data_IF_476834880257
#
_entry.id   IF_476834880257
#
_cell.length_a   1.000
_cell.length_b   1.000
_cell.length_c   1.000
_cell.angle_alpha   90.00
_cell.angle_beta   90.00
_cell.angle_gamma   90.00
#
_symmetry.space_group_name_H-M   'P 1'
#
loop_
_entity.id
_entity.type
_entity.pdbx_description
1 polymer ?
#
# COMPACT_ATOMS: atom_id res chain seq x y z
N UNK A 1 6.52 1.95 13.44
CA UNK A 1 5.67 1.02 12.32
C UNK A 1 4.69 2.16 11.58
N UNK A 2 4.61 2.13 10.18
CA UNK A 2 3.79 2.65 9.44
C UNK A 2 2.78 1.75 8.65
N UNK A 3 1.96 1.17 8.91
CA UNK A 3 1.61 0.05 7.94
C UNK A 3 0.05 0.40 7.42
N UNK A 4 0.09 0.33 6.08
CA UNK A 4 -1.41 0.39 5.42
C UNK A 4 -2.91 -0.45 6.34
N UNK A 5 -2.51 -1.51 7.27
CA UNK A 5 -3.15 -1.77 8.01
C UNK A 5 -3.23 -1.40 9.29
N UNK A 6 -4.68 -0.99 10.22
CA UNK A 6 -4.87 -1.08 11.63
C UNK A 6 -5.16 -2.46 11.79
N UNK A 7 -4.22 -2.98 13.53
CA UNK A 7 -3.94 -3.96 13.93
C UNK A 7 -3.50 -5.30 13.64
N UNK A 8 -3.64 -6.83 13.85
CA UNK A 8 -2.52 -7.34 12.87
C UNK A 8 -2.59 -7.98 11.29
N UNK A 9 -1.47 -7.90 11.24
CA UNK A 9 -1.38 -7.60 9.52
C UNK A 9 -0.15 -9.25 9.18
N UNK A 10 0.29 -9.49 8.70
CA UNK A 10 1.13 -10.21 7.83
C UNK A 10 1.83 -9.43 6.86
N UNK A 11 2.98 -10.00 6.67
CA UNK A 11 3.56 -9.89 5.42
C UNK A 11 4.30 -11.28 4.76
N UNK A 12 3.74 -11.38 3.72
CA UNK A 12 3.55 -12.99 3.34
C UNK A 12 5.05 -12.53 2.05
N UNK A 13 5.29 -11.59 1.08
CA UNK A 13 6.24 -11.24 1.04
C UNK A 13 7.11 -10.19 0.69
N UNK A 14 8.52 -10.15 0.95
CA UNK A 14 9.71 -8.91 1.53
C UNK A 14 9.96 -8.42 -0.07
N UNK A 15 10.49 -7.23 0.48
CA UNK A 15 11.18 -6.57 -0.42
C UNK A 15 12.38 -7.15 -0.94
N UNK A 16 12.73 -7.27 -2.29
CA UNK A 16 13.61 -7.66 -3.21
C UNK A 16 14.38 -7.22 -4.28
N UNK A 17 14.58 -5.63 -3.91
CA UNK A 17 14.50 -4.64 -5.09
C UNK A 17 14.02 -5.13 -6.07
N UNK A 18 14.85 -5.07 -7.72
CA UNK A 18 14.05 -5.56 -9.02
C UNK A 18 13.23 -7.09 -8.63
N UNK A 19 13.29 -7.62 -8.37
CA UNK A 19 12.52 -9.12 -7.85
C UNK A 19 11.31 -9.15 -7.31
N UNK A 20 11.16 -8.02 -6.51
CA UNK A 20 10.13 -7.34 -5.35
C UNK A 20 10.06 -6.33 -5.00
N UNK A 21 9.36 -5.13 -5.80
CA UNK A 21 10.03 -3.61 -5.41
C UNK A 21 8.83 -3.26 -4.18
N UNK A 22 8.24 -3.80 -3.30
CA UNK A 22 7.73 -3.85 -2.36
C UNK A 22 7.66 -4.75 -1.24
N UNK A 23 6.41 -4.43 -0.70
CA UNK A 23 5.99 -5.65 0.86
C UNK A 23 4.73 -6.06 0.25
N UNK A 24 4.38 -7.48 0.05
CA UNK A 24 3.36 -7.98 0.28
C UNK A 24 2.52 -8.51 1.24
N UNK A 25 1.45 -7.35 1.74
CA UNK A 25 0.55 -7.43 2.91
C UNK A 25 -0.14 -8.04 2.90
N UNK A 26 -0.80 -8.78 3.81
CA UNK A 26 -2.26 -9.18 4.43
C UNK A 26 -3.04 -8.82 5.73
N UNK A 27 -3.86 -8.23 5.78
CA UNK A 27 -4.53 -7.74 7.01
C UNK A 27 -4.98 -8.91 7.90
N UNK A 28 -5.10 -8.85 8.95
CA UNK A 28 -5.92 -10.03 9.69
C UNK A 28 -6.65 -9.56 10.31
N UNK A 29 -6.64 -8.34 11.19
CA UNK A 29 -7.48 -7.69 12.25
C UNK A 29 -8.79 -7.34 11.02
N UNK A 30 -8.44 -6.31 9.86
CA UNK A 30 -8.94 -6.02 8.70
C UNK A 30 -8.15 -6.01 7.69
N UNK A 31 -9.36 -5.80 6.70
CA UNK A 31 -9.09 -6.08 5.16
C UNK A 31 -9.05 -4.63 4.81
N UNK A 32 -9.20 -3.51 5.13
CA UNK A 32 -9.41 -2.35 5.44
C UNK A 32 -7.83 -1.57 4.94
N UNK A 33 -7.91 -0.72 3.46
CA UNK A 33 -6.23 -0.35 3.69
C UNK A 33 -6.43 1.34 3.87
N UNK A 34 -5.64 1.65 4.84
CA UNK A 34 -5.69 3.16 5.02
C UNK A 34 -4.04 3.90 4.29
N UNK A 35 -4.19 4.85 4.49
CA UNK A 35 -2.99 6.08 3.82
C UNK A 35 -1.65 5.57 5.15
N UNK A 36 -0.86 5.60 4.77
CA UNK A 36 0.67 5.86 5.67
C UNK A 36 1.04 7.31 5.46
N UNK A 37 1.19 7.89 4.65
CA UNK A 37 1.31 9.14 4.78
C UNK A 37 -0.11 10.15 4.75
N UNK A 38 0.04 12.07 5.22
CA UNK A 38 -0.26 12.95 4.51
C UNK A 38 0.13 13.16 3.03
N UNK A 39 -1.11 13.52 2.07
CA UNK A 39 -0.42 13.49 0.91
C UNK A 39 -1.57 13.71 0.04
N UNK A 40 -1.68 13.56 -1.32
CA UNK A 40 -2.76 13.91 -2.45
C UNK A 40 -2.62 12.63 -3.40
N UNK A 41 -4.05 12.23 -3.12
CA UNK A 41 -4.47 10.99 -4.24
C UNK A 41 -4.46 11.79 -5.93
N UNK A 42 -3.07 10.93 -6.32
CA UNK A 42 -2.57 11.44 -7.59
C UNK A 42 -3.25 10.34 -8.63
N UNK A 43 -3.44 9.02 -8.34
CA UNK A 43 -4.03 8.08 -9.07
C UNK A 43 -5.01 7.34 -7.96
N UNK A 44 -6.11 6.93 -8.71
CA UNK A 44 -7.01 5.78 -8.43
C UNK A 44 -7.55 5.09 -8.93
N UNK A 45 -7.80 3.95 -9.24
CA UNK A 45 -8.10 3.28 -10.33
C UNK A 45 -7.95 1.73 -10.65
N UNK A 46 -7.95 1.12 -11.87
CA UNK A 46 -7.15 -0.14 -12.86
C UNK A 46 -6.01 0.52 -13.30
N UNK A 47 -4.87 -0.41 -13.31
CA UNK A 47 -3.70 0.38 -13.80
C UNK A 47 -3.72 0.28 -15.84
N UNK A 48 -4.37 -1.13 -15.97
CA UNK A 48 -5.24 -1.26 -17.16
C UNK A 48 -6.82 -1.59 -17.41
N UNK A 49 -7.56 -0.55 -17.75
CA UNK A 49 -8.90 -0.63 -17.86
C UNK A 49 -9.26 -2.02 -19.11
N UNK A 50 -8.68 -2.02 -19.65
CA UNK A 50 -8.93 -3.08 -20.46
C UNK A 50 -8.14 -4.57 -20.77
N UNK A 51 -7.46 -4.71 -19.81
CA UNK A 51 -6.74 -5.64 -19.04
C UNK A 51 -6.80 -6.17 -17.42
N UNK A 52 -7.86 -6.33 -16.90
CA UNK A 52 -8.12 -6.10 -15.60
C UNK A 52 -6.98 -7.32 -14.24
N UNK A 53 -6.26 -8.27 -15.56
CA UNK A 53 -5.53 -9.23 -14.58
C UNK A 53 -4.03 -8.22 -14.92
N UNK A 54 -3.75 -7.15 -15.30
CA UNK A 54 -2.55 -6.95 -15.04
C UNK A 54 -1.91 -5.98 -13.87
N UNK A 55 -1.02 -6.00 -13.97
CA UNK A 55 -0.11 -5.26 -13.22
C UNK A 55 -0.98 -4.76 -11.32
N UNK A 56 -0.88 -3.84 -11.08
CA UNK A 56 -1.74 -3.35 -9.92
C UNK A 56 -2.75 -3.86 -9.56
N UNK A 57 -3.44 -4.31 -10.63
CA UNK A 57 -5.30 -4.03 -10.58
C UNK A 57 -5.77 -2.77 -10.19
N UNK A 58 -6.78 -2.72 -9.73
CA UNK A 58 -7.10 -1.38 -8.77
C UNK A 58 -5.61 -1.16 -7.83
N UNK A 59 -5.78 -0.29 -7.90
CA UNK A 59 -4.31 0.72 -7.23
C UNK A 59 -5.02 2.42 -6.58
N UNK A 60 -4.28 2.54 -5.32
CA UNK A 60 -4.33 4.55 -5.27
C UNK A 60 -2.24 4.25 -5.17
N UNK A 61 -2.43 5.76 -5.71
CA UNK A 61 -1.11 5.98 -5.65
C UNK A 61 -1.34 7.31 -4.96
N UNK A 62 -0.47 8.00 -4.26
CA UNK A 62 -0.44 9.03 -3.10
C UNK A 62 1.00 9.71 -2.88
N UNK A 63 0.86 11.07 -2.98
CA UNK A 63 2.28 11.70 -3.26
C UNK A 63 2.41 12.31 -2.00
N UNK A 64 3.80 11.89 -0.97
CA UNK A 64 3.51 12.58 0.47
C UNK A 64 4.04 13.69 0.10
N UNK A 65 3.21 14.47 1.36
CA UNK A 65 3.54 15.97 1.21
C UNK A 65 4.84 16.24 1.73
N UNK A 66 5.85 15.60 2.02
CA UNK A 66 6.98 16.00 3.01
C UNK A 66 7.91 15.23 1.83
N UNK A 67 8.31 14.06 1.74
CA UNK A 67 9.33 13.49 0.41
C UNK A 67 8.91 14.15 -0.98
N UNK A 68 7.65 14.10 -1.44
CA UNK A 68 7.23 13.95 -2.68
C UNK A 68 7.28 12.73 -3.23
N UNK A 69 7.34 11.49 -2.22
CA UNK A 69 7.35 10.22 -2.93
C UNK A 69 6.33 9.40 -2.96
N UNK A 70 6.03 9.09 -4.24
CA UNK A 70 4.77 8.27 -4.67
C UNK A 70 4.92 6.68 -3.69
N UNK A 71 3.74 6.64 -2.72
CA UNK A 71 3.59 4.99 -2.22
C UNK A 71 1.99 4.92 -3.01
N UNK A 72 2.16 3.19 -3.50
CA UNK A 72 1.40 2.57 -3.96
C UNK A 72 0.67 1.17 -3.18
N UNK A 73 -0.74 1.45 -3.33
CA UNK A 73 -1.22 0.26 -2.43
C UNK A 73 -2.29 -0.51 -3.88
N UNK A 74 -1.83 -1.36 -4.19
CA UNK A 74 -2.08 -2.46 -5.10
C UNK A 74 -3.21 -3.42 -4.92
N UNK A 75 -3.83 -3.82 -5.96
CA UNK A 75 -4.76 -5.45 -5.77
C UNK A 75 -5.61 -5.41 -5.18
N UNK A 76 -6.60 -3.86 -4.91
CA UNK A 76 -7.52 -3.24 -4.26
C UNK A 76 -8.71 -4.24 -5.18
N UNK A 77 -9.71 -4.75 -3.88
CA UNK A 77 -11.09 -4.93 -4.43
C UNK A 77 -12.12 -3.80 -4.83
N UNK A 78 -11.71 -2.66 -4.06
CA UNK A 78 -12.87 -1.54 -3.73
C UNK A 78 -11.62 -0.34 -3.67
N UNK A 79 -12.10 1.19 -4.17
CA UNK A 79 -11.31 2.26 -3.95
C UNK A 79 -12.59 3.22 -2.66
N UNK A 80 -11.89 3.48 -2.01
CA UNK A 80 -12.82 4.66 -1.43
C UNK A 80 -12.45 5.92 -1.62
N UNK A 81 -11.17 6.21 -2.37
CA UNK A 81 -10.63 8.13 -2.63
C UNK A 81 -11.03 8.15 -4.09
N UNK A 82 -10.77 9.53 -4.55
CA UNK A 82 -10.72 9.83 -5.86
C UNK A 82 -9.20 10.82 -6.24
N UNK A 83 -8.86 10.93 -7.03
CA UNK A 83 -7.85 11.46 -7.84
C UNK A 83 -8.25 12.79 -7.12
N UNK A 84 -6.82 13.58 -6.59
CA UNK A 84 -6.82 14.98 -5.97
C UNK A 84 -7.89 15.02 -4.48
N UNK A 85 -7.92 14.08 -4.32
CA UNK A 85 -8.30 13.81 -2.71
C UNK A 85 -7.30 14.25 -1.69
N UNK A 86 -7.41 15.34 -0.55
CA UNK A 86 -6.44 15.02 0.50
C UNK A 86 -6.29 14.07 1.29
N UNK A 87 -5.22 12.90 1.89
CA UNK A 87 -5.67 12.01 2.41
C UNK A 87 -5.00 12.29 3.90
N UNK A 88 -5.08 11.92 4.92
CA UNK A 88 -3.74 12.06 6.19
C UNK A 88 -3.81 10.54 6.95
N UNK A 89 -2.80 10.46 7.43
CA UNK A 89 -2.53 9.23 8.26
C UNK A 89 -3.47 8.60 8.68
N UNK A 90 -4.07 7.45 8.36
CA UNK A 90 -5.01 6.37 8.88
C UNK A 90 -6.48 6.88 8.24
N UNK A 91 -6.25 7.86 7.23
CA UNK A 91 -7.90 7.69 6.53
C UNK A 91 -7.99 6.21 5.55
N UNK A 92 -9.00 5.84 5.76
CA UNK A 92 -9.35 4.47 4.85
C UNK A 92 -8.80 4.64 3.19
N UNK A 93 -8.61 4.15 2.27
CA UNK A 93 -8.52 4.19 0.89
C UNK A 93 -8.75 3.45 0.02
N UNK A 94 -9.15 2.39 0.46
CA UNK A 94 -9.63 0.99 -0.15
C UNK A 94 -9.85 -0.16 0.67
N UNK A 95 -10.12 -1.12 0.07
CA UNK A 95 -10.07 -2.68 0.69
C UNK A 95 -8.80 -3.78 -0.01
N UNK A 96 -8.73 -4.13 1.01
CA UNK A 96 -7.38 -5.73 0.24
C UNK A 96 -8.39 -6.51 -0.57
N UNK A 97 -7.45 -6.76 -1.87
CA UNK A 97 -8.29 -7.87 -2.60
C UNK A 97 -7.38 -8.49 -3.40
N UNK A 98 -8.00 -8.81 -4.52
CA UNK A 98 -6.36 -9.42 -5.30
C UNK A 98 -6.61 -9.57 -6.98
N UNK A 99 -7.03 -7.79 -7.41
CA UNK A 99 -7.59 -7.51 -8.56
C UNK A 99 -5.53 -7.13 -9.47
N UNK A 100 -5.76 -7.41 -10.61
CA UNK A 100 -4.43 -7.43 -11.52
C UNK A 100 -3.73 -8.51 -11.44
N UNK A 101 -2.32 -8.65 -11.69
CA UNK A 101 -1.48 -9.69 -11.51
C UNK A 101 -1.44 -10.18 -10.10
N UNK A 102 -2.56 -10.73 -10.04
CA UNK A 102 -2.08 -11.40 -8.36
C UNK A 102 -3.05 -12.87 -8.09
N UNK A 103 -2.51 -13.92 -7.39
CA UNK A 103 -2.69 -15.15 -7.09
C UNK A 103 -3.17 -15.21 -5.74
N UNK A 104 -3.51 -14.00 -5.18
CA UNK A 104 -4.15 -14.06 -3.73
C UNK A 104 -4.50 -12.84 -3.14
N UNK A 105 -5.45 -13.11 -2.29
CA UNK A 105 -5.92 -11.81 -1.28
C UNK A 105 -4.22 -10.94 -0.65
N UNK A 106 -3.95 -9.47 -1.12
CA UNK A 106 -2.65 -8.79 -0.60
C UNK A 106 -3.16 -7.68 -0.94
N UNK A 107 -2.41 -7.17 -0.42
CA UNK A 107 -1.64 -5.73 -0.96
C UNK A 107 -0.40 -5.51 -1.17
N UNK A 108 -0.26 -4.89 -2.53
CA UNK A 108 1.21 -4.44 -2.40
C UNK A 108 1.73 -2.88 -2.34
N UNK A 109 2.72 -3.12 -1.39
CA UNK A 109 3.15 -1.67 -0.66
C UNK A 109 4.66 -1.18 -0.95
N UNK A 110 4.44 -0.25 -2.11
CA UNK A 110 5.92 -0.20 -2.66
C UNK A 110 5.43 1.38 -2.82
N UNK A 111 7.16 2.06 -2.44
CA UNK A 111 7.39 3.57 -2.57
C UNK A 111 8.26 3.84 -3.81
N UNK A 112 8.23 4.74 -4.48
CA UNK A 112 8.89 4.81 -5.78
C UNK A 112 9.40 6.45 -5.30
N UNK A 113 10.36 6.99 -5.37
CA UNK A 113 10.81 8.18 -5.82
C UNK A 113 10.19 8.85 -6.94
N UNK A 114 10.21 8.37 -8.00
CA UNK A 114 10.01 9.23 -9.80
C UNK A 114 9.62 8.35 -10.51
N UNK A 115 8.28 7.41 -10.02
CA UNK A 115 7.66 6.58 -11.37
C UNK A 115 8.41 5.31 -11.45
N UNK A 116 8.13 4.38 -12.22
CA UNK A 116 8.91 3.02 -12.60
C UNK A 116 9.83 3.01 -12.05
N UNK A 117 10.96 2.14 -11.57
CA UNK A 117 12.02 1.89 -11.40
C UNK A 117 12.81 2.41 -10.55
N UNK A 118 12.16 3.37 -9.74
CA UNK A 118 12.61 4.42 -8.77
C UNK A 118 12.18 3.71 -7.30
N UNK A 119 12.29 2.45 -7.33
CA UNK A 119 11.69 2.31 -5.76
C UNK A 119 12.75 2.22 -4.67
N UNK A 120 12.05 1.92 -3.80
CA UNK A 120 13.19 2.02 -2.34
C UNK A 120 12.60 1.18 -1.46
N UNK A 121 13.47 0.83 -0.27
CA UNK A 121 12.99 -0.22 0.64
C UNK A 121 11.76 -0.13 1.10
N UNK A 122 10.75 -0.30 1.22
CA UNK A 122 9.49 0.33 2.05
C UNK A 122 9.69 -0.25 3.48
N UNK A 123 10.26 -0.93 3.57
CA UNK A 123 10.78 -1.80 5.04
C UNK A 123 11.31 -0.67 5.87
N UNK A 124 12.43 -0.24 5.07
CA UNK A 124 13.21 1.11 5.85
C UNK A 124 12.46 1.99 6.11
N UNK A 125 11.76 2.60 5.27
CA UNK A 125 10.89 3.95 5.29
C UNK A 125 9.73 3.81 6.36
N UNK A 126 9.01 2.19 6.72
CA UNK A 126 7.77 2.06 6.83
C UNK A 126 8.40 1.42 8.56
N UNK A 127 9.14 1.07 8.49
CA UNK A 127 9.38 0.84 10.31
C UNK A 127 8.74 -1.17 10.27
N UNK A 128 8.17 -1.59 9.11
CA UNK A 128 7.54 -2.76 8.76
C UNK A 128 8.93 -4.00 8.74
N UNK A 129 8.60 -4.75 9.18
CA UNK A 129 10.61 -5.75 9.40
C UNK A 129 10.37 -6.12 7.70
N UNK A 130 11.32 -6.28 7.06
CA UNK A 130 11.63 -7.34 6.04
C UNK A 130 11.78 -8.76 6.22
N UNK A 131 10.67 -9.01 6.04
CA UNK A 131 10.62 -10.67 7.17
C UNK A 131 9.00 -11.29 6.80
N UNK A 132 8.56 -12.32 6.50
CA UNK A 132 7.60 -12.76 6.44
C UNK A 132 7.63 -13.27 8.37
N UNK A 133 6.38 -13.02 8.47
CA UNK A 133 5.31 -13.11 9.85
C UNK A 133 4.62 -12.07 9.99
N UNK A 134 3.26 -12.21 11.15
CA UNK A 134 2.19 -11.77 11.61
C UNK A 134 3.31 -10.42 12.90
N UNK A 135 2.78 -9.06 12.67
CA UNK A 135 2.71 -7.67 12.82
C UNK A 135 1.55 -7.25 13.20
N UNK A 136 2.00 -6.21 14.65
CA UNK A 136 0.37 -5.81 14.78
C UNK A 136 1.34 -4.26 14.67
N UNK A 137 0.52 -3.53 14.07
CA UNK A 137 0.85 -2.19 14.23
C UNK A 137 -0.28 -1.04 14.77
N UNK A 138 0.12 -1.16 15.82
CA UNK A 138 -0.66 0.14 16.88
C UNK A 138 -0.99 1.05 16.94
N UNK A 139 -1.25 1.78 15.90
CA UNK A 139 -1.92 3.01 16.41
C UNK A 139 -2.87 2.80 16.18
N UNK A 140 -4.08 1.87 16.25
CA UNK A 140 -4.99 1.98 16.26
C UNK A 140 -5.62 2.20 17.02
N UNK A 141 -4.87 2.51 18.38
CA UNK A 141 -4.18 3.23 19.81
C UNK A 141 -4.78 4.80 20.12
N UNK A 142 -5.06 4.71 18.44
CA UNK A 142 -4.77 6.26 18.32
C UNK A 142 -3.25 7.03 18.51
N UNK A 143 -2.33 5.75 18.42
CA UNK A 143 -0.62 6.93 18.81
C UNK A 143 -0.61 7.72 17.17
N UNK A 144 -1.33 7.78 16.95
CA UNK A 144 -1.02 8.85 15.55
C UNK A 144 0.39 8.07 14.72
N UNK A 145 0.69 7.27 14.34
CA UNK A 145 1.91 7.09 14.20
C UNK A 145 2.29 8.05 12.75
#
# INVERSE_FOLDING_TARGET
MNSPYMGDFKVTQEYKGNDHDGLDLVGIASKEIHSTVNGTVEFAGWENSSDQSQGFGQYVKIIDDVSGYGYYFGHMSSIKVKVGDKVKITDIIGIEGSTGNSTGSHCHYCIRKNGKGTHIDVSEISGIPNKLGTYNDGYVSGSGN
#
